data_IF_754975049282
#
_entry.id   IF_754975049282
#
_cell.length_a   1.000
_cell.length_b   1.000
_cell.length_c   1.000
_cell.angle_alpha   90.00
_cell.angle_beta   90.00
_cell.angle_gamma   90.00
#
_symmetry.space_group_name_H-M   'P 1'
#
loop_
_entity.id
_entity.type
_entity.pdbx_description
1 polymer ?
#
# COMPACT_ATOMS: atom_id res chain seq x y z
N UNK A 1 -20.94 -7.01 -29.66
CA UNK A 1 -21.19 -6.41 -28.24
C UNK A 1 -19.34 -6.52 -28.60
N UNK A 2 -18.52 -4.85 -28.90
CA UNK A 2 -17.33 -4.35 -29.22
C UNK A 2 -17.05 -4.59 -27.61
N UNK A 3 -16.21 -5.10 -27.61
CA UNK A 3 -15.56 -5.19 -26.01
C UNK A 3 -14.11 -4.19 -26.25
N UNK A 4 -13.85 -3.13 -25.91
CA UNK A 4 -12.90 -2.33 -25.76
C UNK A 4 -12.21 -3.08 -24.62
N UNK A 5 -10.76 -3.08 -24.93
CA UNK A 5 -9.88 -3.61 -24.52
C UNK A 5 -9.23 -2.49 -23.81
N UNK A 6 -9.32 -2.12 -22.62
CA UNK A 6 -8.70 -0.89 -21.78
C UNK A 6 -7.34 -1.02 -21.27
N UNK A 7 -5.93 -0.63 -22.25
CA UNK A 7 -4.99 -1.21 -21.65
C UNK A 7 -4.49 -0.66 -20.07
N UNK A 8 -4.67 -1.40 -19.19
CA UNK A 8 -4.26 -0.85 -17.89
C UNK A 8 -2.78 -0.29 -17.35
N UNK A 9 -2.63 0.49 -16.65
CA UNK A 9 -1.49 1.13 -16.19
C UNK A 9 -1.45 0.36 -14.85
N UNK A 10 0.24 0.05 -14.25
CA UNK A 10 0.40 -0.63 -12.97
C UNK A 10 0.42 1.01 -12.29
N UNK A 11 -0.12 1.02 -11.06
CA UNK A 11 -0.49 2.11 -10.19
C UNK A 11 0.87 2.31 -9.63
N UNK A 12 1.53 3.70 -9.40
CA UNK A 12 2.46 3.99 -8.54
C UNK A 12 2.54 5.17 -8.05
N UNK A 13 3.32 5.12 -7.18
CA UNK A 13 3.43 6.29 -5.87
C UNK A 13 5.00 6.86 -6.23
N UNK A 14 4.63 8.33 -6.29
CA UNK A 14 6.11 8.94 -6.28
C UNK A 14 7.07 8.53 -5.32
N UNK A 15 6.46 8.73 -4.39
CA UNK A 15 7.04 8.76 -2.96
C UNK A 15 8.21 7.43 -2.61
N UNK A 16 7.06 6.01 -2.74
CA UNK A 16 7.46 5.08 -2.86
C UNK A 16 8.50 4.51 -3.74
N UNK A 17 8.40 5.03 -5.02
CA UNK A 17 9.03 4.97 -6.07
C UNK A 17 10.49 5.80 -5.99
N UNK A 18 10.66 6.52 -5.20
CA UNK A 18 11.76 7.58 -5.14
C UNK A 18 12.56 6.24 -4.06
N UNK A 19 12.34 5.52 -2.92
CA UNK A 19 12.58 4.54 -2.28
C UNK A 19 13.17 3.23 -3.07
N UNK A 20 12.27 3.02 -3.97
CA UNK A 20 12.14 1.40 -4.13
C UNK A 20 13.72 0.92 -4.35
N UNK A 21 14.52 -0.09 -4.19
CA UNK A 21 15.38 -0.75 -3.97
C UNK A 21 16.49 -0.16 -3.11
N UNK A 22 16.61 1.29 -2.56
CA UNK A 22 17.02 1.94 -1.35
C UNK A 22 17.61 0.90 -0.09
N UNK A 23 18.61 0.57 -0.07
CA UNK A 23 18.55 0.48 1.48
C UNK A 23 18.51 1.21 2.68
N UNK A 24 17.78 0.72 3.23
CA UNK A 24 17.76 1.85 4.62
C UNK A 24 18.70 0.94 5.66
N UNK A 25 19.59 1.58 6.60
CA UNK A 25 20.68 0.62 7.00
C UNK A 25 20.03 1.25 7.95
N UNK A 26 20.12 -0.47 9.17
CA UNK A 26 19.66 -0.60 10.85
C UNK A 26 20.39 -1.58 11.39
N UNK A 27 20.98 -1.20 12.55
CA UNK A 27 22.03 -1.37 13.73
C UNK A 27 22.96 -1.53 12.71
N UNK A 28 24.52 -2.31 13.00
CA UNK A 28 25.65 -2.50 12.52
C UNK A 28 25.59 -2.37 10.88
N UNK A 29 25.24 -3.85 10.88
CA UNK A 29 24.98 -4.68 9.48
C UNK A 29 23.56 -4.94 8.69
N UNK A 30 23.01 -4.36 9.37
CA UNK A 30 21.32 -4.75 8.89
C UNK A 30 20.82 -3.50 7.82
N UNK A 31 19.83 -4.37 7.44
CA UNK A 31 18.83 -3.48 6.61
C UNK A 31 17.59 -3.08 6.16
N UNK A 32 16.81 -2.46 6.10
CA UNK A 32 15.74 -2.77 4.98
C UNK A 32 15.38 -2.09 4.09
N UNK A 33 14.88 -2.85 2.67
CA UNK A 33 14.78 -2.42 1.16
C UNK A 33 13.10 -2.48 0.89
N UNK A 34 12.48 -1.56 0.62
CA UNK A 34 11.14 -1.95 -0.60
C UNK A 34 11.77 -2.65 -2.05
N UNK A 35 11.07 -3.68 -2.23
CA UNK A 35 11.84 -4.53 -3.47
C UNK A 35 10.46 -4.17 -4.53
N UNK A 36 9.65 -4.42 -3.76
CA UNK A 36 8.08 -4.03 -4.60
C UNK A 36 7.10 -3.97 -3.74
N UNK A 37 5.59 -3.08 -4.65
CA UNK A 37 4.50 -2.97 -3.71
C UNK A 37 3.44 -2.80 -4.35
N UNK A 38 1.75 -2.99 -4.24
CA UNK A 38 0.68 -2.96 -4.75
C UNK A 38 -0.21 -2.27 -4.38
N UNK A 39 -0.97 -1.56 -4.81
CA UNK A 39 -1.99 -0.68 -4.27
C UNK A 39 -1.71 1.00 -3.90
N UNK A 40 -2.40 1.70 -3.73
CA UNK A 40 -2.39 3.18 -3.03
C UNK A 40 -3.71 3.16 -2.32
N UNK A 41 -3.67 4.83 -1.70
CA UNK A 41 -4.46 5.02 -0.86
C UNK A 41 -6.26 5.25 -1.95
N UNK A 42 -5.80 4.88 -2.61
CA UNK A 42 -7.35 5.03 -4.10
C UNK A 42 -7.44 4.03 -4.05
N UNK A 43 -6.73 2.70 -3.95
CA UNK A 43 -7.41 1.11 -3.65
C UNK A 43 -7.94 1.08 -2.51
N UNK A 44 -7.91 2.08 -1.53
CA UNK A 44 -8.03 1.74 0.19
C UNK A 44 -9.36 2.04 -0.60
N UNK A 45 -9.53 3.75 -0.91
CA UNK A 45 -10.94 4.65 -1.11
C UNK A 45 -11.42 3.60 -1.95
N UNK A 46 -11.55 2.83 -3.50
CA UNK A 46 -12.49 2.28 -3.82
C UNK A 46 -12.77 0.87 -3.20
N UNK A 47 -12.08 0.19 -2.74
CA UNK A 47 -12.40 -1.03 -2.01
C UNK A 47 -13.27 -0.70 -0.94
N UNK A 48 -13.31 0.43 -0.38
CA UNK A 48 -14.23 0.94 1.01
C UNK A 48 -15.66 1.70 0.03
N UNK A 49 -15.33 2.17 -1.58
CA UNK A 49 -16.48 2.20 -2.05
C UNK A 49 -17.19 1.55 -2.53
N UNK A 50 -16.73 -0.08 -2.67
CA UNK A 50 -17.59 -0.94 -3.32
C UNK A 50 -19.11 -0.91 -3.94
N UNK A 51 -19.64 -0.23 -2.86
CA UNK A 51 -20.93 -0.11 -2.85
C UNK A 51 -21.71 1.35 -3.35
N UNK A 52 -20.92 2.27 -3.77
CA UNK A 52 -21.22 3.39 -3.93
C UNK A 52 -20.92 3.63 -5.55
N UNK A 53 -21.28 3.20 -6.35
CA UNK A 53 -20.84 3.69 -7.63
C UNK A 53 -20.27 5.34 -7.91
N UNK A 54 -19.20 4.83 -9.10
CA UNK A 54 -18.64 5.95 -9.27
C UNK A 54 -18.85 7.91 -8.91
N UNK A 55 -19.08 8.12 -7.71
CA UNK A 55 -19.61 9.15 -7.76
C UNK A 55 -18.63 10.44 -7.32
N UNK A 56 -18.61 11.26 -7.16
CA UNK A 56 -17.72 12.92 -7.67
C UNK A 56 -16.51 12.57 -6.19
N UNK A 57 -15.11 12.61 -7.27
CA UNK A 57 -14.04 12.01 -6.57
C UNK A 57 -13.82 13.93 -6.30
N UNK A 58 -13.56 13.90 -4.55
CA UNK A 58 -12.64 14.89 -4.14
C UNK A 58 -11.39 14.61 -3.20
N UNK A 59 -10.50 14.76 -3.39
CA UNK A 59 -9.26 14.40 -3.03
C UNK A 59 -9.13 14.67 -0.97
N UNK A 60 -9.66 15.97 -0.70
CA UNK A 60 -10.45 16.15 0.70
C UNK A 60 -11.31 14.91 1.62
N UNK A 61 -12.24 14.64 1.11
CA UNK A 61 -12.80 13.60 1.15
C UNK A 61 -12.30 12.19 1.31
N UNK A 62 -11.71 11.73 0.64
CA UNK A 62 -10.58 10.74 0.36
C UNK A 62 -10.00 10.18 1.40
N UNK A 63 -9.17 11.44 2.28
CA UNK A 63 -8.42 11.37 3.61
C UNK A 63 -9.28 11.51 4.63
N UNK A 64 -10.26 12.44 4.45
CA UNK A 64 -11.27 12.05 5.66
C UNK A 64 -11.57 10.68 6.00
N UNK A 65 -12.22 9.84 4.68
CA UNK A 65 -12.44 8.68 4.78
C UNK A 65 -11.41 7.70 5.25
N UNK A 66 -10.27 7.55 4.85
CA UNK A 66 -8.98 6.63 5.75
C UNK A 66 -9.25 6.86 7.07
N UNK A 67 -8.89 7.87 7.58
CA UNK A 67 -9.46 8.38 8.64
C UNK A 67 -10.27 7.74 9.26
N UNK A 68 -11.42 8.17 8.94
CA UNK A 68 -12.78 7.51 9.47
C UNK A 68 -12.50 6.17 9.40
N UNK A 69 -12.37 5.00 8.05
CA UNK A 69 -11.78 3.53 8.67
C UNK A 69 -11.00 3.69 9.32
N UNK A 70 -10.04 3.45 9.51
CA UNK A 70 -8.58 3.44 10.97
C UNK A 70 -9.30 3.99 12.12
N UNK A 71 -10.15 4.73 12.05
CA UNK A 71 -11.10 5.06 13.54
C UNK A 71 -11.63 3.98 13.96
N UNK A 72 -12.22 3.14 12.98
CA UNK A 72 -13.36 2.71 13.18
C UNK A 72 -12.79 0.77 13.05
N UNK A 73 -11.39 0.93 12.98
CA UNK A 73 -11.03 -0.25 12.44
C UNK A 73 -11.41 -1.30 11.61
N UNK A 74 -12.00 -0.23 10.30
CA UNK A 74 -12.49 -1.35 9.09
C UNK A 74 -11.25 -1.37 8.25
N UNK A 75 -10.59 -2.70 9.00
CA UNK A 75 -9.18 -3.07 8.29
C UNK A 75 -9.23 -3.79 6.70
N UNK A 76 -10.44 -4.44 6.47
CA UNK A 76 -10.74 -5.04 5.21
C UNK A 76 -10.18 -4.11 3.90
N UNK A 77 -10.50 -3.18 3.78
CA UNK A 77 -10.06 -2.09 2.32
C UNK A 77 -8.29 -1.73 2.79
N UNK A 78 -7.78 -1.80 3.40
CA UNK A 78 -6.70 -2.04 3.78
C UNK A 78 -6.00 -3.02 3.24
N UNK A 79 -6.71 -4.04 3.29
CA UNK A 79 -5.48 -5.45 2.76
C UNK A 79 -5.82 -5.32 1.17
N UNK A 80 -5.82 -4.37 0.40
CA UNK A 80 -5.92 -4.13 -0.85
C UNK A 80 -3.94 -3.19 -1.26
N UNK A 81 -3.26 -2.56 0.09
CA UNK A 81 -2.14 -2.81 -0.24
C UNK A 81 -1.27 -3.53 0.18
N UNK A 82 -0.17 -4.01 -0.65
CA UNK A 82 0.72 -5.35 -0.06
C UNK A 82 2.00 -4.25 0.01
N UNK A 83 2.93 -4.49 0.59
CA UNK A 83 4.73 -4.00 0.55
C UNK A 83 5.37 -5.29 0.44
N UNK A 84 6.56 -5.53 -0.26
CA UNK A 84 7.23 -6.46 -0.39
C UNK A 84 8.97 -5.59 0.21
N UNK A 85 9.11 -6.51 0.85
CA UNK A 85 10.47 -5.73 2.36
C UNK A 85 11.77 -7.08 1.70
N UNK A 86 12.52 -6.70 1.27
CA UNK A 86 14.23 -7.29 1.80
C UNK A 86 14.77 -6.65 3.04
N UNK A 87 14.97 -7.51 3.92
CA UNK A 87 15.08 -7.45 5.16
C UNK A 87 16.35 -8.15 5.39
N UNK A 88 17.68 -7.57 5.93
CA UNK A 88 19.22 -8.18 7.06
C UNK A 88 18.90 -7.81 8.12
N UNK A 89 18.44 -8.73 9.10
CA UNK A 89 17.96 -8.81 10.66
C UNK A 89 19.04 -9.48 11.41
N UNK A 90 19.22 -9.53 12.67
CA UNK A 90 19.77 -10.40 13.69
C UNK A 90 18.66 -11.33 13.96
N UNK A 91 19.06 -12.45 14.27
CA UNK A 91 18.15 -14.22 14.56
C UNK A 91 16.93 -13.62 15.66
N UNK A 92 17.59 -12.60 16.36
CA UNK A 92 16.34 -12.55 17.51
C UNK A 92 15.57 -11.96 17.42
N UNK A 93 15.61 -10.64 16.67
CA UNK A 93 15.10 -10.04 15.72
C UNK A 93 14.24 -10.94 14.57
N UNK A 94 14.98 -11.06 13.85
CA UNK A 94 13.77 -12.39 13.45
C UNK A 94 13.02 -13.29 13.38
N UNK A 95 13.11 -13.79 14.92
CA UNK A 95 12.43 -14.70 15.48
C UNK A 95 11.57 -14.46 16.02
N UNK A 96 11.20 -12.81 16.49
CA UNK A 96 10.00 -11.48 16.66
C UNK A 96 9.38 -11.40 16.19
N UNK A 97 9.90 -11.34 14.59
CA UNK A 97 9.04 -10.61 13.43
C UNK A 97 8.06 -12.28 12.47
N UNK A 98 8.49 -13.18 12.54
CA UNK A 98 7.97 -14.19 12.02
C UNK A 98 6.65 -14.65 12.79
N UNK A 99 6.23 -14.38 14.01
CA UNK A 99 5.69 -14.68 14.83
C UNK A 99 3.80 -13.85 14.21
#
# INVERSE_FOLDING_TARGET
MDQHTEKLSRVSVPEIDAILGLPLRVLDDGFVRVVDYLGSDESIVQAARVSYGSGTKHIQEDRGLIRYLMRHRHTTPFEMCEIKLHVRAPMDAWRQWIR
#
